data_IF_606340793372
#
_entry.id   IF_606340793372
#
_cell.length_a   1.000
_cell.length_b   1.000
_cell.length_c   1.000
_cell.angle_alpha   90.00
_cell.angle_beta   90.00
_cell.angle_gamma   90.00
#
_symmetry.space_group_name_H-M   'P 1'
#
loop_
_entity.id
_entity.type
_entity.pdbx_description
1 polymer ?
#
# COMPACT_ATOMS: atom_id res chain seq x y z
N UNK A 1 -8.96 -8.32 -10.14
CA UNK A 1 -8.51 -6.90 -10.56
C UNK A 1 -6.92 -7.39 -11.17
N UNK A 2 -6.70 -7.35 -11.98
CA UNK A 2 -5.28 -7.37 -12.84
C UNK A 2 -4.27 -6.41 -12.96
N UNK A 3 -3.01 -5.93 -12.03
CA UNK A 3 -2.15 -5.35 -12.57
C UNK A 3 -1.39 -5.65 -13.55
N UNK A 4 -1.45 -4.27 -14.78
CA UNK A 4 -0.63 -4.98 -16.05
C UNK A 4 -0.10 -3.84 -16.13
N UNK A 5 1.52 -4.47 -16.88
CA UNK A 5 2.57 -3.12 -17.17
C UNK A 5 3.55 -3.61 -18.23
N UNK A 6 2.97 -2.45 -18.66
CA UNK A 6 4.11 -2.49 -20.45
C UNK A 6 5.29 -2.52 -19.85
N UNK A 7 5.91 -3.28 -20.99
CA UNK A 7 7.26 -2.99 -21.30
C UNK A 7 7.82 -2.23 -22.12
N UNK A 8 8.26 -1.17 -22.59
CA UNK A 8 8.64 -0.54 -23.88
C UNK A 8 10.56 -0.47 -23.31
N UNK A 9 10.51 -0.27 -25.16
CA UNK A 9 11.92 -0.03 -25.34
C UNK A 9 13.31 -1.18 -24.29
N UNK A 10 12.58 -2.37 -24.48
CA UNK A 10 13.21 -3.33 -23.56
C UNK A 10 13.73 -3.50 -22.35
N UNK A 11 13.17 -2.27 -21.61
CA UNK A 11 13.51 -2.11 -20.32
C UNK A 11 13.04 -2.44 -19.25
N UNK A 12 13.32 -3.84 -19.11
CA UNK A 12 12.79 -4.89 -17.97
C UNK A 12 13.00 -4.38 -16.93
N UNK A 13 13.98 -3.17 -16.19
CA UNK A 13 14.40 -3.11 -14.85
C UNK A 13 12.80 -1.79 -14.65
N UNK A 14 12.74 -0.92 -15.96
CA UNK A 14 12.20 0.48 -15.41
C UNK A 14 10.87 -0.64 -15.17
N UNK A 15 10.40 -1.65 -16.20
CA UNK A 15 8.76 -1.94 -16.08
C UNK A 15 8.69 -2.61 -14.30
N UNK A 16 9.86 -3.14 -13.94
CA UNK A 16 9.86 -4.47 -12.14
C UNK A 16 9.78 -2.96 -11.40
N UNK A 17 10.45 -1.82 -11.45
CA UNK A 17 10.70 -0.93 -10.85
C UNK A 17 9.07 -0.22 -10.41
N UNK A 18 8.39 -0.16 -12.11
CA UNK A 18 6.65 0.55 -12.23
C UNK A 18 5.90 -0.95 -11.06
N UNK A 19 5.75 -1.69 -11.30
CA UNK A 19 5.51 -3.21 -11.32
C UNK A 19 5.00 -3.18 -9.54
N UNK A 20 6.31 -2.88 -9.14
CA UNK A 20 6.66 -2.77 -7.68
C UNK A 20 5.72 -1.64 -6.89
N UNK A 21 6.01 -0.38 -7.65
CA UNK A 21 5.40 0.27 -7.10
C UNK A 21 3.53 0.61 -7.09
N UNK A 22 2.81 0.20 -8.39
CA UNK A 22 1.76 -0.29 -8.76
C UNK A 22 1.57 -1.28 -7.68
N UNK A 23 1.79 -2.53 -6.88
CA UNK A 23 1.38 -3.53 -6.00
C UNK A 23 1.66 -2.58 -4.70
N UNK A 24 2.52 -1.58 -4.71
CA UNK A 24 2.68 -1.18 -3.42
C UNK A 24 1.40 -0.03 -3.16
N UNK A 25 0.84 0.61 -4.43
CA UNK A 25 -0.12 1.67 -4.64
C UNK A 25 -1.53 0.55 -3.80
N UNK A 26 -1.48 -0.49 -4.62
CA UNK A 26 -2.76 -0.86 -4.51
C UNK A 26 -3.16 -1.82 -3.61
N UNK A 27 -2.04 -2.17 -2.48
CA UNK A 27 -2.24 -2.31 -1.04
C UNK A 27 -2.41 -3.98 -1.34
N UNK A 28 -2.42 -4.23 -1.78
CA UNK A 28 -2.90 -5.66 -1.95
C UNK A 28 -1.81 -7.11 -1.52
N UNK A 29 -0.58 -6.77 -1.12
CA UNK A 29 -0.06 -7.44 -0.61
C UNK A 29 -0.08 -7.55 1.04
N UNK A 30 -0.44 -6.10 1.49
CA UNK A 30 -0.83 -5.74 3.05
C UNK A 30 -1.91 -6.79 3.24
N UNK A 31 -2.82 -6.56 2.20
CA UNK A 31 -4.23 -7.30 2.39
C UNK A 31 -4.30 -9.29 2.65
N UNK A 32 -3.57 -9.23 1.61
CA UNK A 32 -2.94 -10.61 1.36
C UNK A 32 -1.76 -11.49 2.94
N UNK A 33 -1.25 -10.90 3.13
CA UNK A 33 -0.58 -10.80 4.14
C UNK A 33 -1.68 -10.80 5.86
N UNK A 34 -2.28 -9.81 5.93
CA UNK A 34 -3.73 -9.35 7.01
C UNK A 34 -4.67 -10.76 6.68
N UNK A 35 -4.87 -11.31 6.07
CA UNK A 35 -5.64 -12.67 5.38
C UNK A 35 -4.81 -14.25 5.41
N UNK A 36 -3.58 -13.63 5.98
CA UNK A 36 -2.93 -15.29 6.35
C UNK A 36 -3.25 -16.26 7.38
N UNK A 37 -3.88 -15.08 8.96
CA UNK A 37 -3.97 -14.99 9.97
C UNK A 37 -5.38 -15.00 10.70
N UNK A 38 -6.22 -15.72 11.47
CA UNK A 38 -7.32 -15.21 11.91
C UNK A 38 -6.83 -13.63 13.11
N UNK A 39 -7.57 -12.58 12.35
CA UNK A 39 -7.91 -11.50 13.31
C UNK A 39 -9.20 -11.81 13.77
N UNK A 40 -8.99 -11.14 15.61
CA UNK A 40 -10.64 -11.60 16.07
C UNK A 40 -11.22 -9.80 15.58
N UNK A 41 -12.15 -9.92 15.31
CA UNK A 41 -13.37 -8.71 14.82
C UNK A 41 -12.50 -7.32 16.02
N UNK A 42 -12.46 -7.30 17.01
CA UNK A 42 -12.04 -6.35 18.11
C UNK A 42 -10.71 -6.29 17.61
N UNK A 43 -9.71 -6.68 17.57
CA UNK A 43 -8.24 -6.59 17.07
C UNK A 43 -8.16 -5.67 15.89
N UNK A 44 -9.41 -6.39 14.80
CA UNK A 44 -8.77 -5.56 13.42
C UNK A 44 -9.96 -4.05 13.73
N UNK A 45 -10.63 -4.55 14.47
CA UNK A 45 -11.01 -2.51 14.98
C UNK A 45 -10.19 -1.93 15.18
N UNK A 46 -9.49 -2.20 16.43
CA UNK A 46 -8.47 -1.31 16.74
C UNK A 46 -7.27 -1.31 15.99
N UNK A 47 -6.62 -2.49 15.11
CA UNK A 47 -5.88 -1.88 14.37
C UNK A 47 -5.88 -0.93 13.10
N UNK A 48 -7.18 -0.89 12.52
CA UNK A 48 -8.05 -0.14 11.45
C UNK A 48 -8.18 1.31 12.52
N UNK A 49 -8.37 1.67 13.65
CA UNK A 49 -8.68 2.98 13.86
C UNK A 49 -7.05 3.08 14.13
N UNK A 50 -6.00 2.44 14.89
CA UNK A 50 -4.81 3.10 14.37
C UNK A 50 -4.05 3.42 13.38
N UNK A 51 -4.10 2.71 12.24
CA UNK A 51 -3.58 2.83 10.90
C UNK A 51 -4.39 3.72 10.54
N UNK A 52 -5.74 4.45 10.55
CA UNK A 52 -6.42 5.64 10.18
C UNK A 52 -5.94 6.75 11.20
N UNK A 53 -5.86 7.05 12.20
CA UNK A 53 -4.79 7.96 12.75
C UNK A 53 -3.54 7.96 12.37
N UNK A 54 -2.49 7.52 12.46
CA UNK A 54 -1.66 7.43 11.60
C UNK A 54 -1.36 7.83 10.33
N UNK A 55 -1.71 7.00 9.48
CA UNK A 55 -1.68 7.92 8.09
C UNK A 55 -2.53 9.19 8.22
N UNK A 56 -3.59 10.19 8.64
CA UNK A 56 -3.96 11.17 9.04
C UNK A 56 -2.76 12.04 9.59
N UNK A 57 -1.79 11.45 10.67
CA UNK A 57 -0.90 12.34 10.91
C UNK A 57 -0.02 12.50 10.14
N UNK A 58 0.44 11.53 9.03
CA UNK A 58 1.27 11.34 7.76
C UNK A 58 1.22 12.81 7.16
N UNK A 59 -0.15 12.42 6.60
CA UNK A 59 -0.42 13.45 5.87
C UNK A 59 -0.43 14.65 5.94
N UNK A 60 -0.75 15.08 7.33
CA UNK A 60 -0.81 16.44 8.03
C UNK A 60 0.87 16.84 8.13
N UNK A 61 1.49 15.95 8.25
CA UNK A 61 2.58 16.47 7.87
C UNK A 61 3.67 16.97 6.80
N UNK A 62 3.18 15.65 5.71
CA UNK A 62 3.34 16.35 4.01
C UNK A 62 2.91 17.10 3.97
N UNK A 63 1.98 17.70 4.42
CA UNK A 63 1.19 19.11 3.85
C UNK A 63 2.41 20.14 4.47
N UNK A 64 2.65 19.74 5.77
CA UNK A 64 2.86 21.08 6.35
C UNK A 64 4.36 21.32 5.94
N UNK A 65 5.19 20.14 5.80
CA UNK A 65 6.30 20.19 5.01
C UNK A 65 6.53 20.63 3.85
N UNK A 66 5.36 20.97 2.59
CA UNK A 66 5.47 20.37 1.57
C UNK A 66 4.78 21.78 0.78
N UNK A 67 3.31 22.20 1.51
CA UNK A 67 2.54 23.65 1.37
C UNK A 67 3.06 24.73 2.02
#
# INVERSE_FOLDING_TARGET
MTIEVIVKDDNVEQALRIFKRKILKSGLLKEYIAKQVYEKPSDKRQRKKKEGIANSKRQKRLREKFG
#
